data_IF_496765926636
#
_entry.id   IF_496765926636
#
_cell.length_a   1.000
_cell.length_b   1.000
_cell.length_c   1.000
_cell.angle_alpha   90.00
_cell.angle_beta   90.00
_cell.angle_gamma   90.00
#
_symmetry.space_group_name_H-M   'P 1'
#
loop_
_entity.id
_entity.type
_entity.pdbx_description
1 polymer ?
#
# COMPACT_ATOMS: atom_id res chain seq x y z
N UNK A 1 -11.64 24.71 16.62
CA UNK A 1 -10.91 24.33 15.32
C UNK A 1 -9.71 23.30 15.44
N UNK A 2 -9.99 22.19 14.95
CA UNK A 2 -8.70 21.15 14.85
C UNK A 2 -7.29 21.88 14.41
N UNK A 3 -6.27 22.01 15.00
CA UNK A 3 -5.24 22.27 15.13
C UNK A 3 -4.52 21.38 13.75
N UNK A 4 -3.96 21.99 13.31
CA UNK A 4 -2.97 21.85 12.19
C UNK A 4 -1.23 21.65 12.12
N UNK A 5 -0.83 20.41 11.78
CA UNK A 5 0.69 20.59 11.95
C UNK A 5 1.72 20.24 10.81
N UNK A 6 2.32 20.59 10.15
CA UNK A 6 3.04 20.48 8.55
C UNK A 6 3.96 19.10 8.97
N UNK A 7 3.74 17.64 8.04
CA UNK A 7 4.54 16.73 8.14
C UNK A 7 4.93 17.03 6.58
N UNK A 8 6.04 15.56 6.28
CA UNK A 8 6.11 15.39 4.96
C UNK A 8 5.19 14.16 4.50
N UNK A 9 5.32 14.23 3.08
CA UNK A 9 4.16 13.29 2.74
C UNK A 9 4.71 12.13 2.63
N UNK A 10 5.68 11.40 2.94
CA UNK A 10 6.22 10.67 3.35
C UNK A 10 6.00 9.64 4.83
N UNK A 11 5.92 10.70 6.04
CA UNK A 11 5.05 10.56 7.43
C UNK A 11 3.96 10.46 7.21
N UNK A 12 3.39 11.38 6.48
CA UNK A 12 1.53 11.30 5.94
C UNK A 12 0.53 9.74 5.42
N UNK A 13 1.96 9.27 4.52
CA UNK A 13 1.55 8.19 3.88
C UNK A 13 1.97 7.27 5.44
N UNK A 14 2.69 7.07 6.13
CA UNK A 14 2.78 6.10 7.00
C UNK A 14 1.64 6.41 8.27
N UNK A 15 1.47 8.08 8.27
CA UNK A 15 0.03 8.05 9.09
C UNK A 15 -1.15 7.37 8.79
N UNK A 16 -1.25 7.40 7.35
CA UNK A 16 -2.74 6.79 6.90
C UNK A 16 -2.73 5.38 7.15
N UNK A 17 -1.65 4.94 7.14
CA UNK A 17 -1.53 2.79 6.92
C UNK A 17 -1.87 2.65 8.54
N UNK A 18 -1.09 3.49 9.80
CA UNK A 18 -1.38 3.51 11.26
C UNK A 18 -3.18 3.86 11.10
N UNK A 19 -3.67 4.85 11.13
CA UNK A 19 -5.46 5.02 10.96
C UNK A 19 -5.72 3.88 10.84
N UNK A 20 -5.56 3.61 9.26
CA UNK A 20 -6.19 2.41 8.63
C UNK A 20 -5.82 0.86 9.76
N UNK A 21 -5.03 1.15 10.13
CA UNK A 21 -4.74 -0.45 10.89
C UNK A 21 -5.83 -0.11 12.67
N UNK A 22 -5.48 1.08 13.08
CA UNK A 22 -6.28 1.56 14.26
C UNK A 22 -7.52 1.56 14.22
N UNK A 23 -8.39 1.55 12.87
CA UNK A 23 -9.55 0.87 12.79
C UNK A 23 -10.22 -0.18 13.09
N UNK A 24 -9.10 -0.75 12.22
CA UNK A 24 -9.78 -2.22 11.94
C UNK A 24 -9.28 -2.93 13.07
N UNK A 25 -8.35 -2.58 14.06
CA UNK A 25 -8.76 -2.98 15.74
C UNK A 25 -10.33 -2.49 16.26
N UNK A 26 -10.48 -0.78 16.17
CA UNK A 26 -11.34 -0.96 16.69
C UNK A 26 -12.92 -1.57 15.87
N UNK A 27 -13.00 -1.76 14.37
CA UNK A 27 -13.78 -2.38 14.09
C UNK A 27 -14.13 -3.81 14.83
N UNK A 28 -12.93 -4.37 14.66
CA UNK A 28 -12.99 -6.00 15.86
C UNK A 28 -13.33 -5.86 16.86
N UNK A 29 -12.99 -4.87 17.95
CA UNK A 29 -13.19 -4.74 19.55
C UNK A 29 -15.08 -4.40 19.27
N UNK A 30 -15.26 -3.80 18.49
CA UNK A 30 -16.76 -3.67 18.23
C UNK A 30 -17.23 -5.04 18.00
N UNK A 31 -16.92 -5.42 17.22
CA UNK A 31 -17.47 -6.76 16.72
C UNK A 31 -17.55 -8.03 17.29
N UNK A 32 -16.51 -7.96 18.37
CA UNK A 32 -15.94 -8.75 19.39
C UNK A 32 -16.76 -8.56 20.60
N UNK A 33 -16.90 -7.56 21.09
CA UNK A 33 -17.52 -7.30 22.45
C UNK A 33 -18.56 -6.63 22.61
N UNK A 34 -19.84 -6.69 21.27
CA UNK A 34 -20.99 -5.55 20.91
C UNK A 34 -22.05 -6.86 22.03
N UNK A 35 -21.56 -8.27 22.23
CA UNK A 35 -22.28 -8.68 23.24
C UNK A 35 -21.59 -9.41 24.20
N UNK A 36 -21.75 -9.48 25.51
CA UNK A 36 -20.48 -10.07 26.43
C UNK A 36 -21.39 -10.91 27.72
N UNK A 37 -21.05 -11.54 28.51
CA UNK A 37 -21.20 -12.08 29.45
C UNK A 37 -21.38 -10.73 30.39
N UNK A 38 -22.61 -10.52 31.30
CA UNK A 38 -23.20 -9.23 32.14
C UNK A 38 -21.70 -8.99 33.21
N UNK A 39 -21.29 -9.88 33.71
CA UNK A 39 -20.55 -9.90 34.58
C UNK A 39 -18.73 -9.52 34.24
N UNK A 40 -18.72 -9.89 32.49
CA UNK A 40 -17.36 -9.59 32.02
C UNK A 40 -17.28 -8.26 31.20
N UNK A 41 -17.90 -7.51 31.10
CA UNK A 41 -17.71 -6.09 30.30
C UNK A 41 -16.87 -5.59 30.30
N UNK A 42 -15.50 -5.96 29.24
CA UNK A 42 -14.02 -5.43 29.39
C UNK A 42 -14.18 -4.14 28.30
N UNK A 43 -15.16 -3.73 27.67
CA UNK A 43 -15.63 -3.00 26.65
C UNK A 43 -16.25 -2.18 26.57
N UNK A 44 -16.39 -0.68 26.83
CA UNK A 44 -17.74 0.30 26.06
C UNK A 44 -17.48 0.46 24.68
N UNK A 45 -18.03 -0.76 24.35
CA UNK A 45 -18.10 -0.75 22.63
C UNK A 45 -19.17 0.50 22.30
N UNK A 46 -20.24 1.03 22.73
CA UNK A 46 -20.66 2.85 22.25
C UNK A 46 -19.38 3.52 22.19
N UNK A 47 -18.99 3.94 22.88
CA UNK A 47 -17.38 4.68 23.33
C UNK A 47 -16.70 4.44 22.00
N UNK A 48 -16.00 2.95 21.80
CA UNK A 48 -15.48 2.31 20.64
C UNK A 48 -16.05 2.83 19.63
N UNK A 49 -17.30 2.63 19.20
CA UNK A 49 -18.07 3.44 18.22
C UNK A 49 -17.72 4.43 18.08
N UNK A 50 -17.93 5.43 19.05
CA UNK A 50 -17.79 7.30 18.64
C UNK A 50 -15.94 7.17 18.01
N UNK A 51 -15.28 6.80 19.21
CA UNK A 51 -13.88 6.94 18.40
C UNK A 51 -13.77 6.26 17.21
N UNK A 52 -14.26 5.52 16.63
CA UNK A 52 -14.31 4.62 15.15
C UNK A 52 -14.49 5.81 14.29
N UNK A 53 -15.67 6.51 14.63
CA UNK A 53 -16.81 7.65 13.67
C UNK A 53 -15.35 8.75 13.55
N UNK A 54 -15.38 9.56 14.88
CA UNK A 54 -13.94 10.46 14.77
C UNK A 54 -12.73 9.79 13.52
N UNK A 55 -12.55 8.68 13.88
CA UNK A 55 -11.08 8.44 13.70
C UNK A 55 -11.50 7.62 11.83
N UNK A 56 -12.84 7.68 11.68
CA UNK A 56 -13.05 7.63 10.24
C UNK A 56 -13.41 8.76 9.32
N UNK A 57 -13.47 9.49 10.09
CA UNK A 57 -13.30 11.86 9.15
C UNK A 57 -12.53 12.22 8.99
N UNK A 58 -11.45 11.96 10.71
CA UNK A 58 -10.13 12.27 9.93
C UNK A 58 -9.27 11.47 9.10
N UNK A 59 -9.39 10.36 9.01
CA UNK A 59 -8.80 9.48 7.74
C UNK A 59 -9.24 9.63 6.36
N UNK A 60 -10.42 10.39 6.02
CA UNK A 60 -11.28 11.10 5.13
C UNK A 60 -10.04 12.21 4.49
N UNK A 61 -10.25 13.20 5.84
CA UNK A 61 -9.30 14.74 5.47
C UNK A 61 -7.73 14.25 5.74
N UNK A 62 -7.64 13.20 5.84
CA UNK A 62 -5.99 12.72 5.05
C UNK A 62 -6.27 12.25 4.06
N UNK A 63 -7.09 11.54 3.40
CA UNK A 63 -6.80 11.20 2.19
C UNK A 63 -7.25 12.16 1.32
N UNK A 64 -8.22 13.48 1.48
CA UNK A 64 -8.08 14.42 0.61
C UNK A 64 -7.29 15.19 0.55
N UNK A 65 -6.10 15.46 1.60
CA UNK A 65 -4.68 16.18 1.38
C UNK A 65 -3.69 15.57 0.60
N UNK A 66 -3.68 14.42 1.13
CA UNK A 66 -2.88 13.16 0.07
C UNK A 66 -2.88 13.29 -1.19
N UNK A 67 -4.43 13.12 -1.49
CA UNK A 67 -4.55 12.97 -3.35
C UNK A 67 -4.53 14.75 -3.77
N UNK A 68 -4.52 15.29 -2.82
CA UNK A 68 -4.25 16.77 -3.47
C UNK A 68 -2.14 17.07 -3.71
N UNK A 69 -1.75 16.32 -2.42
CA UNK A 69 -0.45 16.67 -2.20
C UNK A 69 -0.12 15.68 -3.44
N UNK A 70 0.14 14.44 -3.78
CA UNK A 70 -0.27 13.63 -5.09
C UNK A 70 -0.27 14.19 -6.52
N UNK A 71 -0.78 15.17 -6.73
CA UNK A 71 -1.44 15.59 -8.19
C UNK A 71 -0.39 15.89 -9.13
N UNK A 72 0.98 16.50 -8.33
CA UNK A 72 2.11 16.91 -9.66
C UNK A 72 2.34 15.32 -10.08
N UNK A 73 2.80 14.04 -8.85
CA UNK A 73 3.78 13.00 -9.19
C UNK A 73 2.51 12.22 -10.05
N UNK A 74 1.14 12.39 -9.84
CA UNK A 74 0.24 11.17 -10.05
C UNK A 74 0.65 10.69 -11.50
N UNK A 75 1.24 11.43 -12.35
CA UNK A 75 1.66 10.62 -13.92
C UNK A 75 3.19 9.37 -13.50
N UNK A 76 4.01 9.54 -12.53
CA UNK A 76 4.89 8.60 -12.07
C UNK A 76 4.51 7.53 -11.57
N UNK A 77 3.09 7.65 -10.30
CA UNK A 77 2.41 7.10 -10.09
C UNK A 77 2.44 5.26 -10.59
N UNK A 78 1.50 6.21 -11.37
CA UNK A 78 0.84 5.47 -12.74
C UNK A 78 2.01 4.73 -13.92
N UNK A 79 2.41 5.41 -14.34
CA UNK A 79 4.26 4.76 -14.87
C UNK A 79 4.88 3.64 -14.37
N UNK A 80 5.00 3.80 -12.76
CA UNK A 80 5.66 2.88 -11.75
C UNK A 80 4.98 1.37 -11.91
N UNK A 81 3.23 1.43 -11.82
CA UNK A 81 2.05 0.84 -11.55
C UNK A 81 2.34 -0.11 -13.29
N UNK A 82 2.59 0.63 -14.40
CA UNK A 82 2.65 -0.09 -15.82
C UNK A 82 3.78 -0.84 -15.71
N UNK A 83 4.76 -0.01 -15.44
CA UNK A 83 6.60 -0.91 -15.55
C UNK A 83 6.11 -2.15 -14.63
N UNK A 84 5.88 -2.28 -13.24
CA UNK A 84 5.42 -3.24 -12.52
C UNK A 84 4.49 -4.33 -13.03
N UNK A 85 3.40 -3.98 -13.76
CA UNK A 85 2.65 -4.62 -14.96
C UNK A 85 3.09 -5.16 -15.66
N UNK A 86 3.99 -4.73 -16.55
CA UNK A 86 5.05 -5.50 -17.91
C UNK A 86 5.74 -5.88 -17.19
N UNK A 87 6.66 -6.01 -16.54
CA UNK A 87 8.14 -6.99 -15.65
C UNK A 87 6.81 -8.03 -15.13
N UNK A 88 5.83 -8.14 -14.60
CA UNK A 88 4.84 -9.35 -14.37
C UNK A 88 4.75 -10.17 -15.33
N UNK A 89 4.17 -9.36 -16.35
CA UNK A 89 4.17 -9.88 -18.30
C UNK A 89 4.60 -10.16 -18.44
N UNK A 90 6.08 -9.98 -18.26
CA UNK A 90 7.18 -10.44 -19.23
C UNK A 90 7.58 -11.80 -18.54
N UNK A 91 7.54 -11.66 -17.34
CA UNK A 91 7.67 -12.75 -16.75
C UNK A 91 7.00 -14.19 -16.48
N UNK A 92 5.99 -13.92 -17.37
CA UNK A 92 5.07 -15.27 -17.63
C UNK A 92 5.38 -15.37 -19.21
N UNK A 93 6.11 -14.79 -19.98
CA UNK A 93 6.13 -14.88 -21.28
C UNK A 93 7.04 -16.57 -21.80
N UNK A 94 6.44 -17.34 -22.37
CA UNK A 94 7.17 -18.65 -22.85
C UNK A 94 8.13 -18.73 -23.80
N UNK A 95 9.61 -19.18 -22.61
CA UNK A 95 10.82 -18.50 -24.05
C UNK A 95 11.05 -19.84 -24.20
N UNK A 96 10.45 -20.96 -24.39
CA UNK A 96 10.71 -22.71 -25.03
C UNK A 96 11.40 -22.37 -26.04
N UNK A 97 12.68 -22.34 -26.59
CA UNK A 97 13.49 -22.87 -27.79
C UNK A 97 14.36 -23.96 -28.11
N UNK A 98 14.04 -24.71 -29.30
CA UNK A 98 14.72 -25.60 -29.84
C UNK A 98 13.97 -27.00 -28.99
N UNK A 99 14.84 -27.97 -29.60
CA UNK A 99 14.15 -29.51 -29.28
C UNK A 99 13.57 -30.01 -28.04
N UNK A 100 12.51 -30.17 -27.56
CA UNK A 100 11.88 -30.66 -26.29
C UNK A 100 10.88 -31.62 -26.96
N UNK A 101 11.54 -32.90 -25.66
CA UNK A 101 10.85 -33.92 -25.56
C UNK A 101 9.52 -33.49 -24.80
N UNK A 102 8.13 -34.06 -24.91
CA UNK A 102 6.72 -33.67 -24.13
C UNK A 102 6.03 -35.11 -23.60
N UNK A 103 5.78 -35.02 -22.71
CA UNK A 103 5.39 -36.03 -21.58
C UNK A 103 5.75 -37.61 -21.58
N UNK A 104 4.89 -38.58 -21.09
CA UNK A 104 5.28 -39.81 -21.00
C UNK A 104 6.19 -40.14 -22.62
N UNK A 105 5.16 -40.07 -23.47
CA UNK A 105 5.28 -41.06 -25.00
C UNK A 105 6.07 -40.69 -25.29
N UNK A 106 7.17 -39.33 -25.33
CA UNK A 106 8.34 -39.30 -25.44
C UNK A 106 8.26 -38.75 -27.24
N UNK A 107 7.79 -37.85 -27.86
CA UNK A 107 7.05 -37.49 -28.83
C UNK A 107 8.01 -35.83 -28.70
N UNK A 108 9.02 -35.64 -29.80
CA UNK A 108 10.19 -34.37 -30.14
C UNK A 108 8.98 -33.29 -30.71
N UNK A 109 8.78 -32.42 -29.92
CA UNK A 109 8.81 -31.08 -30.49
C UNK A 109 9.69 -30.13 -30.18
N UNK A 110 9.94 -29.12 -31.63
CA UNK A 110 10.35 -28.17 -31.97
C UNK A 110 10.11 -27.00 -31.64
N UNK A 111 10.40 -26.53 -30.78
CA UNK A 111 10.03 -24.83 -30.63
C UNK A 111 10.47 -23.82 -30.69
N UNK A 112 9.65 -22.47 -31.47
CA UNK A 112 10.49 -21.22 -32.04
C UNK A 112 9.83 -20.19 -31.16
N UNK A 113 10.64 -19.84 -30.23
CA UNK A 113 10.25 -19.14 -29.60
C UNK A 113 10.53 -17.53 -30.64
N UNK A 114 9.58 -16.54 -30.57
CA UNK A 114 9.75 -15.35 -31.19
C UNK A 114 11.04 -14.31 -30.40
N UNK A 115 10.34 -14.26 -28.87
CA UNK A 115 11.42 -13.86 -28.13
C UNK A 115 11.94 -14.97 -27.24
N UNK A 116 13.34 -15.08 -27.25
CA UNK A 116 14.11 -15.57 -26.12
C UNK A 116 14.37 -15.50 -24.81
N UNK A 117 14.22 -16.31 -24.41
CA UNK A 117 14.71 -15.90 -22.47
C UNK A 117 16.15 -14.57 -22.61
N UNK A 118 17.06 -14.50 -23.54
CA UNK A 118 17.98 -13.33 -23.34
C UNK A 118 17.20 -11.95 -23.68
N UNK A 119 16.11 -12.05 -24.54
CA UNK A 119 15.38 -11.46 -24.77
C UNK A 119 14.64 -10.49 -24.02
N UNK A 120 13.94 -11.43 -23.47
CA UNK A 120 13.00 -10.78 -22.05
C UNK A 120 13.98 -10.41 -20.91
N UNK A 121 15.08 -11.03 -20.67
CA UNK A 121 15.58 -10.82 -19.43
C UNK A 121 16.00 -9.25 -19.92
N UNK A 122 16.67 -8.99 -21.04
CA UNK A 122 17.15 -7.78 -21.34
C UNK A 122 16.30 -6.64 -21.48
N UNK A 123 14.77 -6.96 -21.53
CA UNK A 123 13.61 -6.08 -21.40
C UNK A 123 13.28 -6.02 -20.23
N UNK A 124 13.48 -7.10 -19.25
CA UNK A 124 12.86 -7.02 -17.76
C UNK A 124 14.01 -5.87 -17.50
N UNK A 125 15.36 -6.38 -17.32
CA UNK A 125 16.07 -5.56 -16.49
C UNK A 125 16.40 -4.14 -17.27
N UNK A 126 15.80 -3.82 -18.02
CA UNK A 126 15.59 -2.17 -18.64
C UNK A 126 14.28 -1.16 -18.20
N UNK A 127 13.09 -2.28 -18.04
CA UNK A 127 12.44 -1.83 -17.26
C UNK A 127 12.43 -1.63 -16.03
N UNK A 128 13.07 -2.70 -15.36
CA UNK A 128 13.49 -2.65 -14.07
C UNK A 128 14.22 -1.09 -13.54
N UNK A 129 15.12 -0.78 -14.31
CA UNK A 129 16.36 0.13 -14.30
C UNK A 129 14.93 1.53 -14.33
N UNK A 130 14.33 1.90 -15.02
CA UNK A 130 13.12 2.87 -15.27
C UNK A 130 12.51 2.89 -13.92
N UNK A 131 11.93 1.76 -13.19
CA UNK A 131 11.44 1.35 -11.89
C UNK A 131 11.87 2.19 -10.73
N UNK A 132 13.59 1.80 -10.70
CA UNK A 132 14.26 2.37 -9.49
C UNK A 132 14.52 4.12 -9.97
N UNK A 133 14.23 4.53 -11.45
CA UNK A 133 14.63 6.08 -11.62
C UNK A 133 13.02 6.77 -11.39
N UNK A 134 12.06 6.15 -11.43
CA UNK A 134 10.83 6.27 -10.66
C UNK A 134 10.51 6.87 -9.28
N UNK A 135 11.33 5.24 -8.44
CA UNK A 135 10.84 4.88 -7.35
C UNK A 135 11.89 5.75 -6.36
N UNK A 136 13.02 6.39 -7.00
CA UNK A 136 13.87 7.62 -6.61
C UNK A 136 13.07 9.15 -6.31
N UNK A 137 12.97 9.39 -7.66
CA UNK A 137 11.95 10.61 -7.58
C UNK A 137 10.81 10.72 -6.79
N UNK A 138 10.11 9.47 -6.70
CA UNK A 138 9.19 9.40 -5.83
C UNK A 138 9.36 9.59 -4.38
N UNK A 139 10.50 9.19 -4.01
CA UNK A 139 11.18 8.79 -2.76
C UNK A 139 11.71 10.93 -2.42
N UNK A 140 12.11 10.91 -3.06
CA UNK A 140 12.76 12.53 -3.05
C UNK A 140 11.55 13.49 -3.22
N UNK A 141 10.39 14.04 -3.65
CA UNK A 141 9.11 14.21 -3.75
C UNK A 141 8.83 13.87 -2.31
N UNK A 142 8.72 13.10 -1.90
CA UNK A 142 7.55 12.19 -0.83
C UNK A 142 8.28 12.84 0.72
N UNK A 143 9.96 13.04 0.55
CA UNK A 143 9.99 13.95 1.30
C UNK A 143 10.39 14.86 1.94
N UNK A 144 10.66 15.65 0.26
CA UNK A 144 10.45 17.04 0.35
C UNK A 144 8.97 18.18 0.20
N UNK A 145 7.91 17.44 0.03
CA UNK A 145 6.54 17.85 0.10
C UNK A 145 5.96 17.39 1.56
N UNK A 146 5.62 18.48 1.87
CA UNK A 146 5.23 18.64 3.25
C UNK A 146 3.24 18.97 3.10
N UNK A 147 2.87 18.24 3.71
CA UNK A 147 0.99 18.47 4.01
C UNK A 147 0.37 18.60 5.59
N UNK A 148 -0.14 19.65 5.52
CA UNK A 148 -1.07 19.77 7.07
C UNK A 148 -1.97 18.67 6.81
N UNK A 149 -1.60 17.91 8.20
CA UNK A 149 -2.80 17.03 8.87
C UNK A 149 -3.02 17.36 10.13
N UNK A 150 -4.53 16.87 11.18
CA UNK A 150 -5.01 16.73 12.12
C UNK A 150 -4.02 16.33 13.17
N UNK A 151 -3.98 17.65 13.82
CA UNK A 151 -2.49 17.12 15.48
C UNK A 151 -2.98 16.13 15.90
N UNK A 152 -4.17 15.75 16.77
CA UNK A 152 -4.89 14.99 16.93
C UNK A 152 -4.18 13.27 16.29
N UNK A 153 -3.93 13.00 15.28
CA UNK A 153 -3.68 12.23 14.44
C UNK A 153 -1.84 11.21 14.68
N UNK A 154 -1.33 12.59 15.15
CA UNK A 154 -0.18 12.21 15.63
C UNK A 154 0.02 12.31 16.85
N UNK A 155 -1.18 12.51 17.95
CA UNK A 155 -0.85 12.37 19.65
C UNK A 155 -1.31 10.82 19.84
N UNK A 156 -2.45 10.30 18.85
CA UNK A 156 -2.89 9.02 19.30
C UNK A 156 -1.46 7.98 18.51
N UNK A 157 -0.43 8.77 17.97
CA UNK A 157 0.54 7.90 17.76
C UNK A 157 1.86 7.61 18.19
N UNK A 158 1.86 8.63 19.64
CA UNK A 158 2.62 7.77 20.69
C UNK A 158 2.14 7.29 22.50
N UNK A 159 0.76 6.77 21.96
CA UNK A 159 0.58 6.13 22.92
C UNK A 159 0.57 4.96 23.02
N UNK A 160 1.24 4.48 24.10
CA UNK A 160 1.75 3.05 24.03
C UNK A 160 0.01 2.08 23.82
N UNK A 161 0.09 0.69 23.45
CA UNK A 161 -0.93 -0.06 23.41
C UNK A 161 -1.48 -0.32 24.19
N UNK A 162 -0.67 0.03 25.91
CA UNK A 162 -1.43 -0.55 27.09
C UNK A 162 -2.29 0.42 28.04
N UNK A 163 -2.53 1.68 27.24
CA UNK A 163 -3.21 2.93 28.41
C UNK A 163 -4.66 2.63 28.18
N UNK A 164 -5.06 1.25 27.89
CA UNK A 164 -6.61 0.70 27.77
C UNK A 164 -6.43 0.17 28.62
N UNK A 165 -6.27 0.76 30.25
CA UNK A 165 -6.54 -0.69 31.36
C UNK A 165 -8.39 0.06 31.59
#
# INVERSE_FOLDING_TARGET
MAEMTQINLSRALKLKNRVVHRLSQLDMQIITYNSDIEDNQEYDVRLLYKQRMVLAEQLVQLKVALNAANKPIQGLIFELAECKALVAMLGKVNTKHGPSIEGFSGVRTNYVAQFRKPDIDREVRRVEQEIDRIQDELDQFNYRTMIAVDASLLADSDLPPDAIR
#
